data_IF_104650631153
#
_entry.id   IF_104650631153
#
_cell.length_a   1.000
_cell.length_b   1.000
_cell.length_c   1.000
_cell.angle_alpha   90.00
_cell.angle_beta   90.00
_cell.angle_gamma   90.00
#
_symmetry.space_group_name_H-M   'P 1'
#
loop_
_entity.id
_entity.type
_entity.pdbx_description
1 polymer ?
#
# COMPACT_ATOMS: atom_id res chain seq x y z
N UNK A 1 5.41 12.11 -16.08
CA UNK A 1 6.68 10.95 -16.15
C UNK A 1 7.24 10.95 -14.75
N UNK A 2 6.83 10.89 -13.76
CA UNK A 2 6.95 10.50 -12.24
C UNK A 2 5.42 10.23 -11.92
N UNK A 3 5.88 8.79 -11.45
CA UNK A 3 4.88 7.78 -11.17
C UNK A 3 5.48 7.58 -9.43
N UNK A 4 4.26 7.02 -8.61
CA UNK A 4 5.04 6.65 -7.30
C UNK A 4 6.41 6.17 -6.98
N UNK A 5 7.26 6.28 -6.27
CA UNK A 5 8.39 5.78 -5.81
C UNK A 5 8.31 5.49 -4.73
N UNK A 6 7.70 4.04 -4.00
CA UNK A 6 7.62 3.71 -2.74
C UNK A 6 8.99 3.40 -1.67
N UNK A 7 10.01 3.42 -2.45
CA UNK A 7 11.39 3.28 -2.52
C UNK A 7 12.42 4.02 -1.34
N UNK A 8 11.86 5.62 -2.02
CA UNK A 8 12.03 6.75 -1.61
C UNK A 8 11.28 7.14 -0.19
N UNK A 9 9.94 6.46 0.51
CA UNK A 9 8.76 6.74 0.96
C UNK A 9 9.73 6.05 2.25
N UNK A 10 10.74 7.29 2.77
CA UNK A 10 11.08 6.76 4.30
C UNK A 10 9.48 7.05 5.36
N UNK A 11 9.28 5.63 5.68
CA UNK A 11 7.99 5.81 6.33
C UNK A 11 8.85 6.27 7.66
N UNK A 12 8.88 7.61 7.78
CA UNK A 12 9.73 7.97 9.01
C UNK A 12 9.12 8.56 9.84
N UNK A 13 7.68 8.18 10.50
CA UNK A 13 6.60 7.73 11.58
C UNK A 13 5.63 6.64 11.43
N UNK A 14 5.86 6.24 12.64
CA UNK A 14 4.54 4.73 12.77
C UNK A 14 3.78 5.00 12.92
N UNK A 15 2.36 4.48 12.91
CA UNK A 15 1.12 5.17 13.02
C UNK A 15 0.73 6.14 11.82
N UNK A 16 1.39 6.74 10.80
CA UNK A 16 1.01 7.54 10.10
C UNK A 16 0.99 7.04 8.55
N UNK A 17 -0.28 8.05 7.96
CA UNK A 17 -0.72 7.32 6.02
C UNK A 17 0.15 8.19 5.47
N UNK A 18 1.00 7.91 4.37
CA UNK A 18 1.67 8.72 3.66
C UNK A 18 1.06 8.96 1.90
N UNK A 19 0.94 9.84 2.25
CA UNK A 19 0.54 10.30 0.15
C UNK A 19 1.31 11.33 -0.26
N UNK A 20 2.24 10.57 -0.99
CA UNK A 20 3.11 11.37 -1.94
C UNK A 20 2.95 11.29 -3.72
N UNK A 21 2.23 12.69 -4.05
CA UNK A 21 1.98 12.84 -5.24
C UNK A 21 2.40 14.24 -6.08
N UNK A 22 2.33 14.32 -7.20
CA UNK A 22 2.52 15.68 -7.66
C UNK A 22 1.44 16.80 -6.98
N UNK A 23 1.79 17.67 -6.41
CA UNK A 23 1.20 18.98 -5.92
C UNK A 23 1.02 18.94 -4.83
N UNK A 24 1.50 18.12 -3.80
CA UNK A 24 1.29 17.95 -2.56
C UNK A 24 2.66 18.61 -2.03
N UNK A 25 2.16 19.47 -0.61
CA UNK A 25 3.61 19.53 0.09
C UNK A 25 3.92 18.73 0.91
N UNK A 26 5.66 18.45 0.80
CA UNK A 26 6.06 17.33 1.66
C UNK A 26 5.79 17.33 3.13
N UNK A 27 5.60 18.68 3.94
CA UNK A 27 5.15 18.55 5.11
C UNK A 27 3.93 18.20 5.27
N UNK A 28 2.80 18.02 4.35
CA UNK A 28 1.33 17.38 3.62
C UNK A 28 1.65 15.52 3.64
N UNK A 29 2.38 15.05 3.29
CA UNK A 29 3.13 13.89 3.48
C UNK A 29 1.98 12.97 4.30
N UNK A 30 2.55 13.22 5.64
CA UNK A 30 2.29 12.44 6.62
C UNK A 30 0.93 13.02 7.33
N UNK A 31 0.08 12.10 7.20
CA UNK A 31 -1.11 12.05 8.08
C UNK A 31 -1.24 11.11 9.11
N UNK A 32 -1.83 11.44 10.34
CA UNK A 32 -2.01 10.32 11.64
C UNK A 32 -3.06 9.94 11.89
N UNK A 33 -2.61 8.41 10.97
CA UNK A 33 -3.46 7.52 11.16
C UNK A 33 -4.55 7.24 11.97
N UNK A 34 -5.90 7.45 12.03
CA UNK A 34 -7.27 7.68 12.96
C UNK A 34 -7.86 6.37 13.60
N UNK A 35 -7.13 5.68 13.27
CA UNK A 35 -7.32 3.94 13.85
C UNK A 35 -7.87 4.05 15.21
N UNK A 36 -8.65 4.02 15.53
CA UNK A 36 -8.92 4.47 17.25
C UNK A 36 -8.40 2.96 18.01
N UNK A 37 -8.44 1.77 17.69
CA UNK A 37 -7.95 0.64 17.94
C UNK A 37 -7.61 0.59 16.30
N UNK A 38 -6.02 0.07 16.49
CA UNK A 38 -5.20 -0.57 15.58
C UNK A 38 -5.29 -1.63 15.40
N UNK A 39 -6.02 -2.72 13.86
CA UNK A 39 -6.26 -4.14 14.39
C UNK A 39 -4.98 -4.60 14.49
N UNK A 40 -4.80 -5.75 15.20
CA UNK A 40 -4.13 -6.76 15.71
C UNK A 40 -3.54 -7.59 14.46
N UNK A 41 -2.80 -8.24 14.34
CA UNK A 41 -1.74 -8.83 13.30
C UNK A 41 -2.72 -9.89 13.04
N UNK A 42 -3.49 -10.25 14.02
CA UNK A 42 -4.18 -11.98 13.79
C UNK A 42 -5.82 -11.75 13.17
N UNK A 43 -6.38 -10.15 13.71
CA UNK A 43 -7.56 -9.51 12.78
C UNK A 43 -7.14 -9.26 11.85
N UNK A 44 -5.99 -8.54 10.84
CA UNK A 44 -5.58 -8.57 9.48
C UNK A 44 -5.55 -9.75 9.07
N UNK A 45 -5.01 -10.69 9.46
CA UNK A 45 -5.21 -12.25 9.04
C UNK A 45 -6.29 -12.80 8.68
N UNK A 46 -6.79 -12.60 10.15
CA UNK A 46 -8.33 -13.37 9.65
C UNK A 46 -9.42 -12.25 8.81
N UNK A 47 -9.63 -10.95 8.86
CA UNK A 47 -10.29 -10.38 7.44
C UNK A 47 -9.52 -10.71 6.22
N UNK A 48 -8.39 -10.96 5.71
CA UNK A 48 -7.38 -11.07 4.34
C UNK A 48 -7.18 -12.76 4.29
N UNK A 49 -7.92 -13.45 5.19
CA UNK A 49 -8.30 -14.99 4.96
C UNK A 49 -10.05 -14.83 3.87
N UNK A 50 -10.44 -14.01 4.17
CA UNK A 50 -11.90 -14.09 3.75
C UNK A 50 -12.45 -13.27 2.92
N UNK A 51 -11.27 -11.64 2.53
CA UNK A 51 -11.17 -11.13 1.46
C UNK A 51 -10.97 -11.34 -0.31
N UNK A 52 -12.11 -11.34 -1.21
CA UNK A 52 -12.13 -11.51 -2.50
C UNK A 52 -10.69 -11.07 -2.99
N UNK A 53 -10.00 -12.15 -3.80
CA UNK A 53 -8.87 -12.31 -4.76
C UNK A 53 -9.34 -11.95 -5.87
N UNK A 54 -9.17 -10.26 -6.36
CA UNK A 54 -9.70 -10.82 -8.05
C UNK A 54 -8.11 -10.56 -8.60
N UNK A 55 -8.37 -11.46 -9.70
CA UNK A 55 -6.91 -11.03 -10.57
C UNK A 55 -6.44 -9.79 -11.28
N UNK A 56 -6.02 -9.20 -10.66
CA UNK A 56 -5.76 -7.90 -11.62
C UNK A 56 -5.88 -7.54 -12.70
N UNK A 57 -6.63 -6.42 -13.30
CA UNK A 57 -6.87 -6.37 -14.75
C UNK A 57 -5.70 -6.87 -15.85
N UNK A 58 -5.57 -6.57 -17.21
CA UNK A 58 -4.18 -6.99 -17.89
C UNK A 58 -3.46 -6.08 -17.46
N UNK A 59 -3.81 -4.82 -17.85
CA UNK A 59 -3.07 -3.76 -18.14
C UNK A 59 -2.42 -3.29 -16.69
N UNK A 60 -2.47 -3.45 -15.60
CA UNK A 60 -2.20 -3.59 -13.97
C UNK A 60 -0.78 -4.90 -14.07
N UNK A 61 -1.44 -5.99 -14.47
CA UNK A 61 -0.51 -7.20 -14.33
C UNK A 61 0.42 -6.80 -15.75
N UNK A 62 0.56 -6.21 -16.56
CA UNK A 62 1.72 -6.37 -17.68
C UNK A 62 2.53 -4.91 -17.16
N UNK A 63 2.18 -4.11 -16.42
CA UNK A 63 2.91 -3.26 -15.94
C UNK A 63 3.91 -3.66 -14.97
N UNK A 64 2.80 -4.63 -13.67
CA UNK A 64 3.93 -4.80 -12.65
C UNK A 64 4.36 -6.09 -12.81
N UNK A 65 4.25 -6.60 -14.27
CA UNK A 65 5.20 -7.83 -15.22
C UNK A 65 6.47 -8.66 -14.24
N UNK A 66 7.35 -9.02 -13.59
CA UNK A 66 7.77 -10.21 -13.56
C UNK A 66 7.26 -10.11 -12.12
N UNK A 67 7.29 -9.52 -10.79
CA UNK A 67 6.98 -9.12 -9.80
C UNK A 67 5.17 -9.59 -9.28
N UNK A 68 4.76 -9.32 -10.81
CA UNK A 68 3.25 -9.74 -10.27
C UNK A 68 3.76 -11.25 -10.38
N UNK A 69 4.07 -11.60 -11.67
CA UNK A 69 4.19 -13.04 -12.37
C UNK A 69 4.62 -13.85 -11.15
N UNK A 70 5.51 -13.30 -10.61
CA UNK A 70 6.23 -14.23 -9.47
C UNK A 70 5.98 -14.26 -7.99
N UNK A 71 5.09 -13.30 -7.49
CA UNK A 71 4.02 -12.96 -6.25
C UNK A 71 3.88 -14.16 -5.77
N UNK A 72 4.17 -13.90 -3.98
CA UNK A 72 3.68 -15.44 -3.13
C UNK A 72 1.81 -15.40 -2.95
N UNK A 73 1.36 -16.73 -3.75
CA UNK A 73 -0.10 -16.94 -3.50
C UNK A 73 -0.05 -17.65 -2.30
N UNK A 74 -1.27 -17.45 -1.30
CA UNK A 74 -1.40 -17.98 -0.24
C UNK A 74 -2.82 -18.48 -0.58
#
# INVERSE_FOLDING_TARGET
DAGARPEAWENRKPGYNYLVAPGVDEERYAMKARTFDPPTDEEIAQVLAHAPRPPADPITAAAAGEAYANRARY
#
